data_IF_201969530438
#
_entry.id   IF_201969530438
#
_cell.length_a   1.000
_cell.length_b   1.000
_cell.length_c   1.000
_cell.angle_alpha   90.00
_cell.angle_beta   90.00
_cell.angle_gamma   90.00
#
_symmetry.space_group_name_H-M   'P 1'
#
loop_
_entity.id
_entity.type
_entity.pdbx_description
1 polymer ?
#
# COMPACT_ATOMS: atom_id res chain seq x y z
N UNK A 1 -11.42 -14.15 -0.32
CA UNK A 1 -10.12 -14.61 -0.76
C UNK A 1 -10.27 -16.07 -1.11
N UNK A 2 -8.96 -16.48 -1.30
CA UNK A 2 -8.72 -17.80 -2.09
C UNK A 2 -8.41 -18.93 -0.90
N UNK A 3 -8.41 -19.96 -0.95
CA UNK A 3 -7.20 -20.90 0.02
C UNK A 3 -6.15 -20.47 -0.45
N UNK A 4 -5.57 -20.83 -1.55
CA UNK A 4 -3.92 -19.97 -2.10
C UNK A 4 -3.43 -19.14 -1.35
N UNK A 5 -4.48 -17.94 -1.66
CA UNK A 5 -3.95 -16.25 -0.68
C UNK A 5 -4.15 -16.74 0.88
N UNK A 6 -4.87 -16.93 1.32
CA UNK A 6 -4.71 -17.53 2.80
C UNK A 6 -3.44 -18.63 3.14
N UNK A 7 -3.22 -19.40 2.60
CA UNK A 7 -2.04 -20.03 2.97
C UNK A 7 -0.85 -19.40 2.68
N UNK A 8 -1.05 -18.90 1.31
CA UNK A 8 0.58 -17.41 1.24
C UNK A 8 0.97 -16.55 2.32
N UNK A 9 -0.68 -15.84 3.13
CA UNK A 9 -0.10 -15.24 3.92
C UNK A 9 0.48 -15.68 5.55
N UNK A 10 0.26 -16.72 5.64
CA UNK A 10 0.70 -18.33 6.71
C UNK A 10 2.04 -18.25 6.27
N UNK A 11 2.37 -19.10 4.89
CA UNK A 11 3.82 -18.95 4.99
C UNK A 11 4.58 -17.64 4.81
N UNK A 12 4.41 -16.55 4.65
CA UNK A 12 5.27 -15.87 4.31
C UNK A 12 5.53 -15.40 5.53
N UNK A 13 4.48 -15.57 6.74
CA UNK A 13 4.52 -14.56 8.14
C UNK A 13 6.11 -15.61 8.89
N UNK A 14 5.74 -17.14 8.31
CA UNK A 14 5.95 -18.25 9.26
C UNK A 14 7.76 -17.98 8.39
N UNK A 15 8.16 -17.93 7.23
CA UNK A 15 9.48 -18.05 6.55
C UNK A 15 9.69 -16.78 7.00
N UNK A 16 9.12 -15.49 7.31
CA UNK A 16 9.94 -14.31 7.61
C UNK A 16 10.30 -14.36 8.73
N UNK A 17 9.33 -15.05 9.54
CA UNK A 17 9.71 -15.57 10.76
C UNK A 17 11.35 -16.28 11.62
N UNK A 18 11.37 -17.07 10.81
CA UNK A 18 12.25 -18.31 10.11
C UNK A 18 13.61 -17.77 9.91
N UNK A 19 13.55 -16.36 8.95
CA UNK A 19 14.53 -15.70 8.48
C UNK A 19 15.15 -14.50 9.37
N UNK A 20 14.60 -14.64 10.98
CA UNK A 20 14.95 -13.21 11.69
C UNK A 20 13.91 -12.42 11.73
N UNK A 21 13.50 -11.63 10.44
CA UNK A 21 12.65 -10.47 10.50
C UNK A 21 11.10 -10.29 11.40
N UNK A 22 10.89 -10.84 12.30
CA UNK A 22 9.27 -10.97 12.96
C UNK A 22 8.65 -9.52 12.94
N UNK A 23 7.76 -10.22 11.34
CA UNK A 23 6.92 -8.69 11.11
C UNK A 23 5.50 -8.83 11.87
N UNK A 24 5.27 -7.16 11.77
CA UNK A 24 4.09 -7.20 12.65
C UNK A 24 3.05 -6.75 11.55
N UNK A 25 1.94 -6.81 11.89
CA UNK A 25 0.95 -6.77 10.91
C UNK A 25 -0.47 -5.54 11.39
N UNK A 26 -0.36 -4.90 10.47
CA UNK A 26 -1.33 -3.67 10.89
C UNK A 26 -2.99 -4.42 11.01
N UNK A 27 -3.50 -3.89 12.14
CA UNK A 27 -5.11 -4.93 12.48
C UNK A 27 -6.19 -4.29 11.45
N UNK A 28 -5.48 -3.98 10.51
CA UNK A 28 -6.73 -3.75 9.25
C UNK A 28 -6.95 -5.03 8.78
N UNK A 29 -6.11 -6.05 9.26
CA UNK A 29 -6.81 -7.32 8.66
C UNK A 29 -7.75 -8.41 10.24
N UNK A 30 -7.66 -7.87 11.34
CA UNK A 30 -8.34 -8.58 12.50
C UNK A 30 -9.60 -9.59 11.92
N UNK A 31 -9.63 -9.24 10.70
CA UNK A 31 -10.88 -10.19 10.42
C UNK A 31 -10.54 -11.25 9.48
N UNK A 32 -9.47 -12.14 9.54
CA UNK A 32 -8.44 -13.47 9.40
C UNK A 32 -9.52 -14.80 9.35
N UNK A 33 -9.93 -15.49 8.33
CA UNK A 33 -9.65 -15.38 6.55
C UNK A 33 -10.47 -14.76 5.97
N UNK A 34 -11.13 -13.64 6.16
CA UNK A 34 -12.43 -12.76 5.33
C UNK A 34 -11.06 -11.49 4.93
N UNK A 35 -9.95 -11.58 4.53
CA UNK A 35 -9.50 -10.26 4.05
C UNK A 35 -9.77 -10.01 2.71
N UNK A 36 -10.23 -8.67 2.97
CA UNK A 36 -10.71 -7.90 1.86
C UNK A 36 -10.05 -7.27 0.89
N UNK A 37 -8.38 -6.95 1.49
CA UNK A 37 -7.83 -5.57 1.02
C UNK A 37 -6.28 -5.95 1.53
N UNK A 38 -5.59 -5.25 0.79
CA UNK A 38 -3.70 -5.37 0.48
C UNK A 38 -3.42 -5.51 2.07
N UNK A 39 -2.15 -6.18 2.34
CA UNK A 39 -1.78 -6.92 3.35
C UNK A 39 -0.28 -5.56 3.47
N UNK A 40 -0.31 -4.99 4.77
CA UNK A 40 0.12 -3.88 5.67
C UNK A 40 1.12 -4.71 6.41
N UNK A 41 2.75 -5.14 5.95
CA UNK A 41 3.71 -5.66 7.19
C UNK A 41 4.72 -4.70 7.07
N UNK A 42 4.81 -4.85 8.47
CA UNK A 42 6.22 -3.87 8.83
C UNK A 42 7.42 -5.23 9.01
N UNK A 43 8.41 -4.97 8.63
CA UNK A 43 10.23 -5.71 8.88
C UNK A 43 11.30 -4.68 9.58
N UNK A 44 11.43 -4.98 10.34
CA UNK A 44 13.30 -4.47 11.15
C UNK A 44 13.91 -4.65 9.76
N UNK A 45 15.03 -3.93 9.39
CA UNK A 45 15.87 -3.84 8.67
C UNK A 45 15.98 -3.65 6.88
N UNK A 46 14.60 -2.85 6.99
CA UNK A 46 14.22 -2.24 5.43
C UNK A 46 13.42 -3.21 4.50
N UNK A 47 12.66 -2.66 4.02
CA UNK A 47 11.68 -2.95 3.18
C UNK A 47 12.45 -4.68 2.32
N UNK A 48 13.33 -4.33 2.11
CA UNK A 48 14.25 -4.99 0.18
C UNK A 48 14.01 -6.26 1.41
N UNK A 49 14.64 -6.45 2.42
CA UNK A 49 14.79 -8.08 3.11
C UNK A 49 13.87 -8.99 3.39
N UNK A 50 12.85 -8.70 2.45
CA UNK A 50 11.84 -9.63 2.69
C UNK A 50 11.75 -10.22 0.98
N UNK A 51 12.91 -10.16 -0.32
CA UNK A 51 12.16 -10.09 -1.88
C UNK A 51 12.62 -11.70 -1.91
N UNK A 52 13.48 -11.94 -1.27
CA UNK A 52 13.50 -13.51 -1.36
C UNK A 52 12.76 -14.66 -0.73
N UNK A 53 11.94 -14.14 0.56
CA UNK A 53 11.47 -15.13 1.00
C UNK A 53 9.95 -14.71 0.20
N UNK A 54 9.42 -14.14 -0.33
CA UNK A 54 8.63 -13.92 -1.24
C UNK A 54 8.77 -14.78 -2.59
N UNK A 55 9.91 -14.53 -3.02
CA UNK A 55 10.20 -15.27 -4.11
C UNK A 55 9.93 -16.76 -4.46
N UNK A 56 10.45 -17.52 -2.72
CA UNK A 56 10.24 -18.72 -2.53
C UNK A 56 9.00 -19.32 -2.13
N UNK A 57 7.82 -18.31 -1.67
CA UNK A 57 6.90 -18.56 -1.50
C UNK A 57 5.88 -18.32 -2.78
N UNK A 58 6.31 -17.19 -3.48
CA UNK A 58 5.74 -17.64 -4.70
C UNK A 58 6.10 -18.68 -5.77
N UNK A 59 6.90 -19.18 -5.72
CA UNK A 59 7.37 -20.57 -6.25
C UNK A 59 6.75 -21.86 -5.16
N UNK A 60 6.92 -22.02 -3.94
CA UNK A 60 6.08 -22.93 -3.54
C UNK A 60 4.48 -23.03 -3.64
N UNK A 61 4.01 -21.85 -3.85
CA UNK A 61 2.27 -21.89 -3.74
C UNK A 61 2.05 -21.61 -4.89
N UNK A 62 2.55 -22.29 -5.65
CA UNK A 62 2.07 -22.14 -7.49
C UNK A 62 1.95 -20.38 -7.84
N UNK A 63 2.31 -19.72 -7.37
CA UNK A 63 1.78 -18.48 -8.11
C UNK A 63 2.44 -18.36 -9.68
N UNK A 64 1.88 -17.60 -10.42
CA UNK A 64 2.23 -17.25 -11.99
C UNK A 64 3.17 -16.16 -12.06
N UNK A 65 3.29 -15.45 -11.48
CA UNK A 65 4.13 -14.49 -11.26
C UNK A 65 4.27 -13.50 -10.06
N UNK A 66 5.06 -13.19 -9.63
CA UNK A 66 5.78 -12.10 -8.29
C UNK A 66 5.93 -10.44 -9.29
N UNK A 67 5.81 -9.42 -8.90
CA UNK A 67 5.73 -8.28 -9.37
C UNK A 67 6.01 -7.72 -7.85
N UNK A 68 7.16 -6.67 -8.06
CA UNK A 68 7.43 -5.86 -6.91
C UNK A 68 7.20 -4.46 -7.52
N UNK A 69 6.89 -3.41 -6.87
CA UNK A 69 7.10 -1.61 -7.19
C UNK A 69 6.99 -0.83 -6.02
N UNK A 70 8.05 0.00 -5.52
CA UNK A 70 8.17 0.59 -5.01
C UNK A 70 7.47 2.11 -4.66
N UNK A 71 6.41 2.43 -3.87
CA UNK A 71 6.02 3.81 -3.47
C UNK A 71 6.35 4.12 -2.42
N UNK A 72 6.81 5.26 -2.36
CA UNK A 72 7.24 6.49 -1.79
C UNK A 72 8.76 6.17 -0.95
N UNK A 73 9.68 5.24 -1.55
CA UNK A 73 10.89 5.25 -1.29
C UNK A 73 11.12 4.22 0.07
N UNK A 74 9.46 3.71 0.80
CA UNK A 74 9.84 2.96 2.35
C UNK A 74 8.71 2.27 1.91
N UNK A 75 8.24 2.37 0.85
CA UNK A 75 7.38 1.01 0.62
C UNK A 75 7.19 -0.20 -0.36
N UNK A 76 7.39 -0.92 -0.15
CA UNK A 76 7.37 -2.47 -1.01
C UNK A 76 6.47 -2.85 -1.26
N UNK A 77 5.63 -2.78 -2.66
CA UNK A 77 4.36 -3.50 -2.18
C UNK A 77 4.41 -4.76 -3.81
N UNK A 78 4.38 -5.60 -3.44
CA UNK A 78 4.65 -7.19 -3.79
C UNK A 78 3.13 -7.26 -4.09
N UNK A 79 3.26 -8.09 -5.62
CA UNK A 79 2.02 -8.53 -5.89
C UNK A 79 2.17 -9.96 -6.21
N UNK A 80 1.50 -10.81 -5.44
CA UNK A 80 1.80 -12.41 -6.80
C UNK A 80 0.00 -12.10 -7.48
N UNK A 81 0.57 -13.39 -8.54
CA UNK A 81 -0.82 -13.25 -9.34
C UNK A 81 -0.43 -14.71 -10.04
N UNK A 82 -2.24 -15.25 -10.42
CA UNK A 82 -2.35 -16.12 -10.70
C UNK A 82 -3.74 -15.62 -12.19
N UNK A 83 -3.37 -16.54 -12.84
CA UNK A 83 -4.28 -15.98 -14.17
C UNK A 83 -5.59 -16.95 -14.34
N UNK A 84 -5.17 -18.69 -13.85
CA UNK A 84 -6.59 -19.21 -13.93
C UNK A 84 -6.53 -20.32 -12.74
N UNK A 85 -7.48 -20.13 -11.86
CA UNK A 85 -8.48 -18.55 -11.90
C UNK A 85 -7.63 -17.59 -11.75
N UNK A 86 -8.23 -16.52 -12.38
CA UNK A 86 -7.38 -14.91 -12.07
C UNK A 86 -7.57 -14.25 -10.48
N UNK A 87 -6.84 -14.46 -9.90
CA UNK A 87 -6.18 -13.59 -8.69
C UNK A 87 -5.22 -13.01 -8.44
N UNK A 88 -5.44 -12.03 -8.02
CA UNK A 88 -3.84 -11.73 -6.93
C UNK A 88 -4.15 -11.16 -6.10
N UNK A 89 -2.56 -11.59 -4.85
CA UNK A 89 -2.66 -10.84 -3.66
C UNK A 89 -1.80 -10.17 -3.37
N UNK A 90 -2.17 -8.72 -3.36
CA UNK A 90 -1.26 -7.62 -2.89
C UNK A 90 -0.40 -7.49 -1.06
N UNK A 91 0.62 -7.44 -1.10
CA UNK A 91 1.36 -6.93 0.18
C UNK A 91 2.13 -5.81 0.13
N UNK A 92 1.94 -4.94 1.09
CA UNK A 92 2.56 -3.85 1.40
C UNK A 92 3.64 -4.36 2.11
N UNK A 93 5.16 -4.34 1.98
CA UNK A 93 5.78 -4.27 3.11
C UNK A 93 6.58 -2.86 3.43
N UNK A 94 6.54 -2.60 4.52
CA UNK A 94 6.72 -0.94 5.17
C UNK A 94 7.54 -0.84 5.87
N UNK A 95 9.02 -0.42 5.58
CA UNK A 95 10.20 -0.21 6.68
C UNK A 95 10.02 0.89 7.43
N UNK A 96 8.91 1.71 7.53
CA UNK A 96 9.03 2.73 8.42
C UNK A 96 7.48 3.45 8.40
N UNK A 97 6.75 4.00 9.76
CA UNK A 97 5.90 5.16 8.98
C UNK A 97 6.18 6.77 8.68
N UNK A 98 6.10 7.13 7.45
CA UNK A 98 6.84 7.91 7.15
C UNK A 98 5.50 8.99 6.53
N UNK A 99 4.60 9.51 7.66
CA UNK A 99 3.70 10.41 7.30
C UNK A 99 4.62 11.76 7.43
N UNK A 100 3.99 12.66 6.23
CA UNK A 100 4.84 14.10 6.11
C UNK A 100 5.05 15.10 7.60
N UNK A 101 6.51 14.84 7.54
CA UNK A 101 7.59 15.71 8.60
C UNK A 101 7.52 14.89 9.73
N UNK A 102 7.43 13.44 10.26
CA UNK A 102 7.46 12.71 11.59
C UNK A 102 8.20 11.54 11.08
N UNK A 103 9.01 11.64 12.07
CA UNK A 103 9.33 10.36 12.18
C UNK A 103 8.51 9.02 13.37
N UNK A 104 7.61 9.21 12.73
CA UNK A 104 6.78 8.53 13.69
C UNK A 104 7.12 7.26 14.14
N UNK A 105 7.28 6.29 14.28
CA UNK A 105 8.23 5.47 14.73
C UNK A 105 9.02 4.64 13.25
N UNK A 106 10.73 4.13 13.67
CA UNK A 106 11.07 3.30 12.69
C UNK A 106 10.12 2.05 12.36
N UNK A 107 10.66 1.33 11.56
CA UNK A 107 9.78 -0.09 11.64
C UNK A 107 10.27 -1.03 12.87
N UNK A 108 11.52 -0.47 13.10
CA UNK A 108 12.00 -1.48 14.82
C UNK A 108 11.24 -1.45 15.55
N UNK A 109 11.11 0.21 15.61
CA UNK A 109 10.11 -0.09 17.32
C UNK A 109 8.83 -0.47 16.60
N UNK A 110 8.22 0.02 15.86
CA UNK A 110 6.97 -0.66 15.43
C UNK A 110 6.94 -2.27 16.08
N UNK A 111 8.20 -3.00 15.00
CA UNK A 111 8.80 -4.39 15.32
C UNK A 111 8.66 -4.65 16.94
N UNK A 112 9.14 -3.80 17.65
CA UNK A 112 9.20 -4.07 19.25
C UNK A 112 8.03 -3.97 20.08
N UNK A 113 7.20 -3.20 19.17
CA UNK A 113 5.89 -3.47 20.25
C UNK A 113 4.78 -4.46 19.39
N UNK A 114 4.96 -5.18 18.79
CA UNK A 114 4.49 -6.89 18.74
C UNK A 114 3.70 -7.02 19.53
N UNK A 115 2.29 -7.34 19.75
CA UNK A 115 1.42 -8.31 20.48
C UNK A 115 0.70 -9.13 20.11
N UNK A 116 0.92 -10.21 20.15
CA UNK A 116 0.36 -11.75 19.57
C UNK A 116 -0.87 -11.30 19.41
N UNK A 117 -1.69 -12.00 18.42
CA UNK A 117 -3.13 -11.85 18.27
C UNK A 117 -3.80 -12.96 19.40
N UNK A 118 -5.11 -12.76 19.11
CA UNK A 118 -5.77 -14.54 20.26
C UNK A 118 -5.14 -15.33 19.94
N UNK A 119 -5.14 -15.82 18.68
CA UNK A 119 -4.20 -17.40 18.27
C UNK A 119 -3.44 -17.56 18.33
N UNK A 120 -2.26 -16.30 18.75
CA UNK A 120 -0.90 -16.52 18.97
C UNK A 120 -0.29 -16.48 17.59
N UNK A 121 -0.61 -16.67 16.82
CA UNK A 121 -0.50 -17.41 15.34
C UNK A 121 0.54 -15.87 14.77
N UNK A 122 -0.36 -14.46 14.58
CA UNK A 122 0.29 -13.63 14.30
C UNK A 122 0.53 -12.73 15.39
N UNK A 123 1.84 -11.64 14.61
CA UNK A 123 2.36 -10.15 15.71
C UNK A 123 1.73 -9.00 14.93
N UNK A 124 0.61 -8.42 15.87
CA UNK A 124 -0.22 -7.57 15.45
C UNK A 124 0.88 -5.55 15.74
N UNK A 125 0.34 -4.94 15.21
CA UNK A 125 0.95 -3.52 15.62
C UNK A 125 -0.28 -2.81 17.16
N UNK A 126 0.83 -2.55 18.05
CA UNK A 126 -0.25 -1.96 19.06
C UNK A 126 -1.51 -0.89 18.36
N UNK A 127 -2.50 -1.18 19.35
CA UNK A 127 -3.74 -0.72 19.23
C UNK A 127 -3.54 1.09 19.23
N UNK A 128 -3.53 1.83 19.93
CA UNK A 128 -2.86 2.91 20.46
C UNK A 128 -2.06 3.68 19.07
N UNK A 129 -0.82 2.98 19.12
CA UNK A 129 -0.21 3.36 17.79
C UNK A 129 -0.73 3.05 16.44
N UNK A 130 -1.60 2.05 16.08
CA UNK A 130 -2.20 1.91 14.98
C UNK A 130 -3.67 2.47 14.62
N UNK A 131 -3.97 3.34 16.07
CA UNK A 131 -5.16 4.49 15.59
C UNK A 131 -4.69 5.79 15.63
N UNK A 132 -3.47 5.95 16.09
CA UNK A 132 -2.61 7.38 15.84
C UNK A 132 -2.38 7.55 14.43
N UNK A 133 -2.34 6.83 13.74
CA UNK A 133 -1.58 6.39 12.60
C UNK A 133 -2.66 6.76 11.61
N UNK A 134 -4.01 5.86 11.81
CA UNK A 134 -5.35 5.89 11.16
C UNK A 134 -5.53 7.74 10.94
N UNK A 135 -5.72 8.08 12.07
CA UNK A 135 -5.68 10.12 12.14
C UNK A 135 -4.73 10.55 11.15
N UNK A 136 -3.50 10.24 10.95
CA UNK A 136 -2.96 10.78 9.90
C UNK A 136 -3.52 9.94 8.62
N UNK A 137 -3.44 9.09 8.75
CA UNK A 137 -3.42 8.62 6.94
C UNK A 137 -5.08 9.49 6.39
N UNK A 138 -6.22 9.77 7.75
CA UNK A 138 -7.59 10.41 7.10
C UNK A 138 -7.42 11.67 6.65
N UNK A 139 -6.13 12.19 7.30
CA UNK A 139 -5.90 13.54 6.95
C UNK A 139 -4.89 13.66 5.50
N UNK A 140 -4.09 12.63 4.83
CA UNK A 140 -3.80 12.89 3.63
C UNK A 140 -4.87 12.17 2.70
N UNK A 141 -5.90 11.37 3.22
CA UNK A 141 -6.95 11.32 2.21
C UNK A 141 -7.91 12.08 2.26
N UNK A 142 -8.49 13.09 3.26
CA UNK A 142 -9.14 14.26 3.20
C UNK A 142 -8.64 15.35 1.93
N UNK A 143 -7.32 15.43 1.68
CA UNK A 143 -6.58 16.40 0.53
C UNK A 143 -6.13 15.37 -1.12
N UNK A 144 -6.56 14.05 -0.64
CA UNK A 144 -5.92 13.07 -2.11
C UNK A 144 -7.36 14.02 -3.43
N UNK A 145 -6.42 13.99 -4.26
CA UNK A 145 -7.49 14.38 -5.76
C UNK A 145 -8.55 13.31 -5.94
N UNK A 146 -8.30 12.44 -5.67
CA UNK A 146 -9.48 11.19 -5.38
C UNK A 146 -9.72 11.04 -4.04
N UNK A 147 -10.76 11.31 -3.21
CA UNK A 147 -10.92 11.21 -1.98
C UNK A 147 -11.93 9.81 -2.13
N UNK A 148 -11.53 8.56 -1.04
CA UNK A 148 -11.90 7.42 -0.93
C UNK A 148 -12.66 7.47 0.30
N UNK A 149 -14.12 7.76 0.29
CA UNK A 149 -15.36 7.99 1.55
C UNK A 149 -15.16 6.87 2.40
N UNK A 150 -15.15 5.22 1.42
CA UNK A 150 -15.51 4.32 2.17
C UNK A 150 -14.07 4.02 2.94
N UNK A 151 -13.08 4.31 2.19
CA UNK A 151 -11.88 4.46 3.27
C UNK A 151 -12.01 5.01 4.60
N UNK A 152 -11.95 6.24 3.96
CA UNK A 152 -12.36 7.30 5.65
C UNK A 152 -13.57 7.06 6.83
N UNK A 153 -14.11 6.28 6.34
CA UNK A 153 -15.55 6.36 7.00
C UNK A 153 -14.88 4.81 8.41
N UNK A 154 -14.37 3.80 7.64
CA UNK A 154 -13.49 2.84 7.90
C UNK A 154 -12.48 3.31 8.78
N UNK A 155 -11.69 4.25 8.42
CA UNK A 155 -10.86 4.58 9.32
C UNK A 155 -11.21 5.16 10.56
N UNK A 156 -11.95 6.06 10.23
CA UNK A 156 -12.64 6.94 11.14
C UNK A 156 -13.55 6.05 12.13
N UNK A 157 -14.71 5.30 11.66
CA UNK A 157 -14.78 4.47 13.06
C UNK A 157 -14.16 3.71 13.95
N UNK A 158 -13.29 3.07 13.51
CA UNK A 158 -12.20 2.14 13.86
C UNK A 158 -11.20 3.36 15.15
N UNK A 159 -10.88 4.29 14.71
CA UNK A 159 -10.74 5.44 15.81
C UNK A 159 -11.42 5.46 16.76
N UNK A 160 -12.94 6.12 15.91
CA UNK A 160 -13.76 6.56 17.30
C UNK A 160 -13.59 4.83 18.20
N UNK A 161 -14.25 3.18 17.66
CA UNK A 161 -14.35 2.97 18.77
C UNK A 161 -13.19 2.46 19.40
N UNK A 162 -11.99 3.12 19.08
CA UNK A 162 -10.83 2.48 20.03
C UNK A 162 -10.90 3.66 21.15
N UNK A 163 -11.16 4.59 20.55
CA UNK A 163 -11.52 6.20 21.70
C UNK A 163 -12.46 5.82 22.44
N UNK A 164 -13.51 5.72 22.60
CA UNK A 164 -14.55 5.18 23.35
C UNK A 164 -14.23 4.29 24.47
N UNK A 165 -13.28 2.57 23.69
CA UNK A 165 -13.31 2.36 24.85
C UNK A 165 -11.84 2.38 25.42
N UNK A 166 -10.98 3.34 24.97
CA UNK A 166 -9.61 3.66 25.53
C UNK A 166 -9.62 4.97 25.60
N UNK A 167 -10.59 5.84 26.58
CA UNK A 167 -10.21 7.54 26.85
C UNK A 167 -9.21 8.33 26.47
N UNK A 168 -8.89 8.89 26.07
CA UNK A 168 -7.54 9.33 26.58
C UNK A 168 -6.14 9.47 25.77
N UNK A 169 -6.21 8.03 25.24
CA UNK A 169 -4.87 7.00 24.75
C UNK A 169 -4.46 7.79 23.54
N UNK A 170 -5.24 7.95 22.65
CA UNK A 170 -5.17 9.03 21.85
C UNK A 170 -4.35 10.19 21.45
N UNK A 171 -4.96 10.60 22.79
CA UNK A 171 -4.35 12.60 23.06
C UNK A 171 -2.79 12.14 23.99
N UNK A 172 -2.99 10.98 24.49
CA UNK A 172 -1.78 11.04 25.30
C UNK A 172 -0.36 10.42 23.86
N UNK A 173 -0.98 9.43 22.99
CA UNK A 173 -0.14 8.78 22.00
C UNK A 173 -0.10 10.10 21.20
N UNK A 174 -0.57 11.24 20.68
CA UNK A 174 -0.61 12.43 20.14
C UNK A 174 0.68 12.70 20.89
N UNK A 175 0.43 13.37 22.33
CA UNK A 175 1.49 14.35 23.07
C UNK A 175 3.09 13.33 22.78
N UNK A 176 2.88 12.19 23.05
CA UNK A 176 4.62 11.57 23.14
C UNK A 176 5.13 11.65 21.70
N UNK A 177 4.34 11.79 20.90
CA UNK A 177 4.59 11.94 19.60
C UNK A 177 4.77 13.34 18.97
N UNK A 178 5.12 14.55 19.90
CA UNK A 178 4.43 15.32 20.18
C UNK A 178 3.47 16.31 18.96
N UNK A 179 2.48 15.71 18.75
CA UNK A 179 1.54 16.09 18.53
C UNK A 179 0.41 16.78 18.74
N UNK A 180 0.71 18.19 19.29
CA UNK A 180 -0.08 18.94 20.01
C UNK A 180 -1.43 19.31 19.79
N UNK A 181 -2.44 19.40 19.74
CA UNK A 181 -4.01 19.56 19.63
C UNK A 181 -4.67 18.91 18.55
N UNK A 182 -4.37 17.50 18.93
CA UNK A 182 -5.18 16.23 18.56
C UNK A 182 -6.33 16.69 18.78
N UNK A 183 -6.77 16.30 19.94
CA UNK A 183 -8.22 16.51 20.80
C UNK A 183 -9.15 16.90 20.34
N UNK A 184 -8.86 18.47 19.56
CA UNK A 184 -9.63 19.12 18.87
C UNK A 184 -9.76 18.55 17.73
N UNK A 185 -8.75 18.20 17.35
CA UNK A 185 -9.43 16.99 15.78
C UNK A 185 -10.11 15.90 15.83
N UNK A 186 -9.26 15.56 16.72
CA UNK A 186 -10.72 14.11 17.08
C UNK A 186 -12.10 14.37 17.77
N UNK A 187 -12.41 15.63 18.26
CA UNK A 187 -13.60 16.47 18.14
C UNK A 187 -14.23 16.62 16.78
N UNK A 188 -13.42 17.43 16.06
CA UNK A 188 -14.06 17.85 14.40
C UNK A 188 -14.42 16.24 14.03
N UNK A 189 -12.99 15.35 14.07
CA UNK A 189 -13.40 13.80 13.62
C UNK A 189 -14.56 13.54 14.00
N UNK A 190 -15.32 13.04 15.39
CA UNK A 190 -16.66 13.00 15.19
C UNK A 190 -17.80 13.66 15.05
N UNK A 191 -17.46 15.42 15.15
CA UNK A 191 -18.83 15.88 14.36
C UNK A 191 -18.55 15.94 12.75
N UNK A 192 -18.12 14.82 12.17
CA UNK A 192 -17.60 14.99 10.91
C UNK A 192 -17.24 16.17 9.76
N UNK A 193 -16.67 16.85 10.89
CA UNK A 193 -16.01 18.22 10.03
C UNK A 193 -14.52 17.78 9.31
N UNK A 194 -14.74 16.81 8.47
CA UNK A 194 -13.43 16.53 7.98
C UNK A 194 -12.44 17.40 7.81
N UNK A 195 -12.90 18.91 6.78
CA UNK A 195 -11.93 19.81 6.52
C UNK A 195 -11.35 20.48 8.00
N UNK A 196 -11.96 21.05 8.83
CA UNK A 196 -11.69 21.04 10.51
C UNK A 196 -10.62 20.57 10.90
N UNK A 197 -11.05 18.82 10.73
CA UNK A 197 -10.25 17.97 11.46
C UNK A 197 -8.48 18.00 10.41
N UNK A 198 -8.62 18.02 9.02
CA UNK A 198 -7.39 18.33 8.29
C UNK A 198 -6.52 19.29 8.60
N UNK A 199 -7.55 20.59 9.07
CA UNK A 199 -6.70 21.57 9.06
C UNK A 199 -5.64 21.30 10.62
N UNK A 200 -6.71 20.85 11.46
CA UNK A 200 -5.91 21.11 12.88
C UNK A 200 -4.80 19.64 12.69
N UNK A 201 -4.97 18.47 12.42
CA UNK A 201 -3.94 17.48 12.12
C UNK A 201 -2.76 18.53 11.43
N UNK A 202 -2.75 18.74 10.54
CA UNK A 202 -1.61 19.66 10.23
C UNK A 202 -0.99 20.82 10.76
N UNK A 203 -1.87 21.82 11.28
CA UNK A 203 -1.70 22.23 12.49
C UNK A 203 -0.21 21.60 13.46
N UNK A 204 -1.03 20.66 13.88
CA UNK A 204 -0.27 19.41 14.71
C UNK A 204 1.49 19.33 14.09
N UNK A 205 1.04 19.01 12.81
CA UNK A 205 2.12 18.41 12.08
C UNK A 205 3.60 19.54 11.47
N UNK A 206 2.87 20.72 11.60
CA UNK A 206 3.45 21.90 11.23
C UNK A 206 4.44 22.59 12.15
N UNK A 207 3.34 22.32 13.46
CA UNK A 207 4.08 22.52 14.85
C UNK A 207 5.63 21.78 15.15
N UNK A 208 5.11 20.00 14.94
CA UNK A 208 6.33 19.01 15.01
C UNK A 208 7.50 19.20 14.11
N UNK A 209 6.98 20.17 13.32
CA UNK A 209 8.29 19.93 12.33
C UNK A 209 8.68 21.39 12.87
N UNK A 210 8.40 22.32 12.27
CA UNK A 210 9.19 23.94 13.18
C UNK A 210 9.89 23.02 14.66
N UNK A 211 9.31 22.47 15.20
CA UNK A 211 10.26 21.72 17.19
C UNK A 211 11.43 21.16 16.37
N UNK A 212 11.23 20.61 15.68
CA UNK A 212 12.17 19.48 14.89
C UNK A 212 13.70 20.54 14.22
N UNK A 213 13.35 21.21 13.52
CA UNK A 213 13.94 22.26 12.78
C UNK A 213 14.77 23.30 13.30
N UNK A 214 13.86 23.33 15.28
CA UNK A 214 14.67 24.07 15.99
C UNK A 214 15.87 23.55 16.56
N UNK A 215 15.56 21.98 16.86
CA UNK A 215 16.47 21.32 17.60
C UNK A 215 17.57 20.59 16.70
N UNK A 216 17.07 20.24 15.58
CA UNK A 216 18.23 19.85 14.66
C UNK A 216 18.03 20.02 13.47
N UNK A 217 18.38 21.10 13.00
CA UNK A 217 17.94 22.30 11.56
C UNK A 217 18.63 21.34 10.12
N UNK A 218 20.11 21.33 10.21
CA UNK A 218 20.49 20.11 9.57
C UNK A 218 20.20 18.85 8.75
N UNK A 219 19.66 18.31 9.78
CA UNK A 219 19.01 16.67 10.10
C UNK A 219 17.96 16.69 9.47
N UNK A 220 17.15 17.77 9.83
CA UNK A 220 15.52 18.11 9.47
C UNK A 220 15.14 18.04 8.15
N UNK A 221 16.26 19.25 7.46
CA UNK A 221 16.29 20.04 6.17
C UNK A 221 16.61 18.62 5.52
N UNK A 222 17.73 17.84 5.66
CA UNK A 222 18.03 17.03 4.92
C UNK A 222 16.71 15.93 4.55
N UNK A 223 16.22 15.55 6.19
CA UNK A 223 15.62 14.56 5.95
C UNK A 223 13.95 15.43 4.51
N UNK A 224 13.73 16.63 4.78
CA UNK A 224 12.62 17.20 3.96
C UNK A 224 13.15 17.10 2.75
N UNK A 225 14.47 17.30 2.34
CA UNK A 225 14.73 17.75 0.74
C UNK A 225 14.66 16.44 0.30
N UNK A 226 15.74 15.29 0.89
CA UNK A 226 15.85 14.08 0.44
C UNK A 226 14.17 13.35 0.09
N UNK A 227 13.45 14.01 0.80
CA UNK A 227 11.93 13.18 0.49
C UNK A 227 11.08 14.06 -0.60
N UNK A 228 11.71 15.30 -0.75
CA UNK A 228 11.09 15.96 -1.75
C UNK A 228 11.97 15.81 -3.53
N UNK A 229 13.17 15.05 -3.27
CA UNK A 229 14.38 14.81 -4.17
C UNK A 229 13.23 13.09 -4.37
N UNK A 230 12.92 12.70 -3.58
CA UNK A 230 12.38 10.72 -3.92
C UNK A 230 11.14 11.29 -4.88
N UNK A 231 10.29 12.20 -4.15
CA UNK A 231 8.85 12.33 -4.43
C UNK A 231 8.95 12.66 -6.19
N UNK A 232 10.10 13.61 -6.37
CA UNK A 232 10.39 14.05 -7.36
C UNK A 232 10.90 13.03 -9.10
N UNK A 233 11.87 12.07 -8.04
CA UNK A 233 12.06 11.19 -9.11
C UNK A 233 10.81 9.71 -8.80
N UNK A 234 10.33 9.72 -8.04
CA UNK A 234 9.17 8.95 -8.34
C UNK A 234 8.36 9.24 -9.21
N UNK A 235 7.43 10.89 -9.16
CA UNK A 235 6.35 11.51 -10.65
C UNK A 235 7.35 10.65 -11.82
N UNK A 236 8.38 11.34 -11.94
CA UNK A 236 9.25 11.86 -12.98
C UNK A 236 9.94 10.43 -13.83
N UNK A 237 10.38 9.53 -12.74
CA UNK A 237 11.17 8.11 -13.31
C UNK A 237 11.36 7.57 -12.99
N UNK A 238 10.23 6.79 -11.73
CA UNK A 238 9.93 5.34 -11.87
C UNK A 238 8.45 5.72 -11.12
N UNK A 239 7.01 5.95 -11.64
CA UNK A 239 5.85 6.16 -12.01
C UNK A 239 5.24 4.89 -11.92
N UNK A 240 4.33 4.97 -10.49
CA UNK A 240 3.58 3.52 -10.95
C UNK A 240 2.55 2.98 -11.09
N UNK A 241 2.15 1.68 -11.85
CA UNK A 241 0.73 1.69 -12.47
C UNK A 241 1.70 2.10 -14.23
N UNK A 242 0.97 1.03 -15.05
CA UNK A 242 0.68 0.72 -16.45
C UNK A 242 0.32 2.14 -17.20
N UNK A 243 0.68 2.82 -18.11
CA UNK A 243 0.51 3.29 -19.28
C UNK A 243 0.08 2.49 -20.32
N UNK A 244 -0.88 2.22 -20.82
CA UNK A 244 -1.82 1.06 -21.91
C UNK A 244 -2.48 2.18 -22.93
N UNK A 245 -1.88 1.75 -24.17
CA UNK A 245 -2.54 2.23 -25.52
C UNK A 245 -3.13 0.92 -26.04
N UNK A 246 -4.78 1.38 -26.31
CA UNK A 246 -5.55 0.31 -26.28
C UNK A 246 -6.56 0.65 -27.83
N UNK A 247 -6.63 0.37 -28.98
CA UNK A 247 -7.36 0.42 -29.89
C UNK A 247 -8.35 1.18 -29.40
N UNK A 248 -9.28 2.39 -29.66
CA UNK A 248 -10.19 2.89 -30.13
C UNK A 248 -11.34 2.05 -30.88
N UNK A 249 -11.44 1.25 -31.69
CA UNK A 249 -12.22 0.33 -31.92
C UNK A 249 -12.54 -0.88 -30.86
N UNK A 250 -13.93 -0.67 -30.66
CA UNK A 250 -14.04 -2.10 -29.60
C UNK A 250 -13.55 -1.36 -28.06
N UNK A 251 -14.00 -0.05 -27.93
CA UNK A 251 -13.91 0.63 -27.04
C UNK A 251 -14.58 0.02 -25.42
N UNK A 252 -15.45 -0.13 -25.92
CA UNK A 252 -16.54 -0.67 -24.48
C UNK A 252 -16.44 -2.16 -24.30
N UNK A 253 -15.66 -2.66 -25.46
CA UNK A 253 -15.02 -4.03 -24.73
C UNK A 253 -13.54 -4.25 -24.00
N UNK A 254 -12.72 -2.95 -24.45
CA UNK A 254 -11.90 -3.11 -23.35
C UNK A 254 -12.24 -2.91 -21.94
N UNK A 255 -12.96 -1.47 -21.61
CA UNK A 255 -13.63 -0.63 -20.93
C UNK A 255 -13.92 -2.28 -19.47
N UNK A 256 -14.97 -2.94 -20.15
CA UNK A 256 -15.08 -4.06 -19.67
C UNK A 256 -14.41 -4.91 -19.22
N UNK A 257 -13.12 -5.19 -20.15
CA UNK A 257 -11.89 -6.14 -19.58
C UNK A 257 -11.23 -5.40 -18.66
N UNK A 258 -11.21 -3.70 -18.49
CA UNK A 258 -10.30 -3.00 -17.40
C UNK A 258 -10.64 -3.07 -16.30
N UNK A 259 -12.18 -2.71 -16.37
CA UNK A 259 -13.22 -3.67 -14.90
C UNK A 259 -13.02 -4.78 -14.70
N UNK A 260 -12.97 -5.86 -15.70
CA UNK A 260 -12.35 -7.16 -14.61
C UNK A 260 -11.18 -7.09 -14.51
N UNK A 261 -10.08 -6.45 -14.54
CA UNK A 261 -9.03 -6.74 -14.47
C UNK A 261 -8.94 -5.83 -12.75
N UNK A 262 -9.91 -5.04 -12.36
CA UNK A 262 -10.12 -4.38 -11.34
C UNK A 262 -11.00 -5.04 -9.89
N UNK A 263 -11.49 -5.30 -10.68
CA UNK A 263 -12.76 -6.41 -10.40
C UNK A 263 -11.52 -7.70 -9.69
N UNK A 264 -10.86 -8.05 -10.31
CA UNK A 264 -9.98 -9.42 -10.20
C UNK A 264 -8.69 -8.72 -9.45
N UNK A 265 -8.19 -7.95 -9.26
CA UNK A 265 -7.27 -7.03 -8.46
C UNK A 265 -6.28 -7.12 -9.11
N UNK A 266 -6.07 -7.15 -10.17
CA UNK A 266 -4.95 -7.14 -11.21
C UNK A 266 -4.21 -5.54 -11.81
N UNK A 267 -5.22 -4.57 -11.14
CA UNK A 267 -5.43 -3.28 -11.38
C UNK A 267 -5.82 -2.58 -10.18
N UNK A 268 -5.44 -1.71 -9.52
CA UNK A 268 -6.25 -1.13 -8.76
C UNK A 268 -7.32 0.11 -8.99
N UNK A 269 -7.50 0.30 -10.44
CA UNK A 269 -8.10 1.00 -10.34
C UNK A 269 -7.73 1.60 -12.00
N UNK A 270 -8.13 2.31 -13.01
CA UNK A 270 -7.85 3.34 -14.33
C UNK A 270 -8.41 4.42 -14.63
N UNK A 271 -7.81 4.76 -15.51
CA UNK A 271 -8.60 6.04 -15.88
C UNK A 271 -7.36 6.91 -17.24
N UNK A 272 -8.61 7.60 -17.93
CA UNK A 272 -8.02 8.11 -19.05
C UNK A 272 -7.74 9.80 -19.38
N UNK A 273 -8.05 9.78 -17.61
CA UNK A 273 -7.57 11.40 -17.25
C UNK A 273 -6.52 11.67 -16.22
N UNK A 274 -5.29 12.32 -16.35
CA UNK A 274 -5.05 12.91 -15.44
C UNK A 274 -3.40 12.35 -15.17
N UNK A 275 -2.06 12.67 -14.87
CA UNK A 275 -1.12 11.92 -14.41
C UNK A 275 -1.03 11.27 -13.20
N UNK A 276 -1.85 12.39 -12.35
CA UNK A 276 -1.16 12.33 -10.96
C UNK A 276 -2.08 10.76 -10.27
N UNK A 277 -2.38 9.93 -11.22
CA UNK A 277 -3.18 8.71 -10.41
C UNK A 277 -1.94 7.23 -10.80
N UNK A 278 -0.78 7.65 -11.24
CA UNK A 278 0.39 6.84 -11.08
C UNK A 278 1.00 6.82 -9.97
N UNK A 279 0.73 7.37 -8.82
CA UNK A 279 1.50 7.37 -7.71
C UNK A 279 0.38 5.96 -6.79
N UNK A 280 -0.47 5.48 -7.26
CA UNK A 280 -1.47 4.35 -6.64
C UNK A 280 -1.83 3.21 -7.44
N UNK A 281 -1.00 2.65 -8.89
CA UNK A 281 -0.94 1.58 -9.16
C UNK A 281 -2.25 1.30 -10.14
N UNK A 282 -2.75 2.20 -10.33
CA UNK A 282 -3.49 2.55 -11.45
C UNK A 282 -2.92 2.69 -12.62
N UNK A 283 -3.97 2.11 -14.02
CA UNK A 283 -3.54 1.96 -15.10
C UNK A 283 -3.86 3.61 -16.02
N UNK A 284 -2.94 4.19 -16.57
CA UNK A 284 -3.40 5.36 -17.77
C UNK A 284 -3.71 4.38 -18.76
N UNK A 285 -5.06 4.84 -19.25
CA UNK A 285 -5.10 4.38 -20.57
C UNK A 285 -5.47 5.64 -22.01
N UNK A 286 -4.79 5.03 -22.70
CA UNK A 286 -4.97 6.24 -23.82
C UNK A 286 -5.59 5.37 -25.21
N UNK A 287 -7.13 5.70 -25.83
CA UNK A 287 -7.62 4.89 -26.57
C UNK A 287 -6.67 5.73 -27.97
N UNK A 288 -6.32 5.03 -28.82
CA UNK A 288 -5.65 5.70 -29.95
C UNK A 288 -6.25 4.54 -31.31
N UNK A 289 -6.47 5.25 -32.36
CA UNK A 289 -6.67 4.54 -33.70
C UNK A 289 -5.69 3.42 -33.88
N UNK A 290 -4.05 3.07 -33.57
CA UNK A 290 -3.37 2.56 -33.11
C UNK A 290 -3.00 2.17 -32.08
N UNK A 291 -3.50 0.45 -32.20
CA UNK A 291 -3.32 0.37 -30.74
C UNK A 291 -3.79 -1.37 -30.80
N UNK A 292 -3.22 -2.30 -29.94
CA UNK A 292 -3.92 -3.83 -29.54
C UNK A 292 -5.31 -3.68 -30.13
N UNK A 293 -5.63 -4.57 -31.15
CA UNK A 293 -7.19 -4.82 -31.61
C UNK A 293 -7.67 -5.91 -30.21
N UNK A 294 -9.09 -5.17 -30.33
CA UNK A 294 -9.89 -6.16 -29.19
C UNK A 294 -10.12 -7.56 -29.81
N UNK A 295 -9.25 -8.46 -29.03
CA UNK A 295 -10.16 -9.37 -29.83
C UNK A 295 -11.52 -10.11 -28.83
N UNK A 296 -11.47 -11.47 -28.34
CA UNK A 296 -12.25 -12.07 -27.28
C UNK A 296 -11.93 -11.17 -26.37
N UNK A 297 -12.86 -11.81 -25.06
CA UNK A 297 -13.21 -11.08 -23.48
C UNK A 297 -11.89 -12.10 -23.22
N UNK A 298 -11.51 -12.97 -23.14
CA UNK A 298 -10.75 -14.02 -21.83
C UNK A 298 -9.51 -13.93 -22.47
N UNK A 299 -8.60 -14.02 -24.15
CA UNK A 299 -7.81 -13.64 -24.86
C UNK A 299 -7.38 -12.21 -24.48
N UNK A 300 -8.29 -11.35 -24.30
CA UNK A 300 -7.77 -9.74 -23.92
C UNK A 300 -7.32 -9.56 -22.86
N UNK A 301 -8.26 -10.24 -21.87
CA UNK A 301 -7.90 -10.54 -20.55
C UNK A 301 -6.55 -10.69 -20.01
N UNK A 302 -5.94 -11.82 -20.77
CA UNK A 302 -5.21 -12.37 -20.11
C UNK A 302 -3.85 -11.59 -21.07
N UNK A 303 -3.66 -10.92 -22.03
CA UNK A 303 -3.23 -10.30 -22.88
C UNK A 303 -2.83 -8.97 -21.75
N UNK A 304 -3.93 -7.92 -21.37
CA UNK A 304 -3.78 -7.26 -20.95
C UNK A 304 -3.05 -7.27 -19.28
N UNK A 305 -3.33 -8.17 -18.83
CA UNK A 305 -2.76 -8.72 -17.28
C UNK A 305 -1.86 -9.20 -17.48
N UNK A 306 -1.32 -9.71 -18.67
CA UNK A 306 0.24 -9.59 -18.75
C UNK A 306 1.40 -8.32 -18.83
N UNK A 307 0.91 -7.66 -19.54
CA UNK A 307 1.31 -6.11 -19.92
C UNK A 307 1.25 -5.19 -18.83
N UNK A 308 0.25 -5.72 -18.02
CA UNK A 308 0.07 -4.79 -16.35
C UNK A 308 1.33 -5.32 -15.60
N UNK A 309 1.55 -6.50 -15.87
CA UNK A 309 2.91 -7.56 -15.01
C UNK A 309 4.16 -6.81 -15.76
N UNK A 310 4.38 -7.55 -17.11
CA UNK A 310 5.57 -6.71 -17.94
C UNK A 310 6.15 -5.45 -17.25
N UNK A 311 5.43 -4.36 -16.83
CA UNK A 311 5.58 -3.11 -16.89
C UNK A 311 5.70 -2.76 -14.83
N UNK A 312 5.70 -3.42 -14.03
CA UNK A 312 6.40 -3.87 -12.69
C UNK A 312 7.31 -4.83 -12.67
N UNK A 313 8.63 -4.18 -11.78
CA UNK A 313 9.86 -5.03 -11.79
C UNK A 313 8.98 -6.55 -11.60
N UNK A 314 9.28 -7.55 -12.41
CA UNK A 314 9.28 -8.80 -12.28
C UNK A 314 10.09 -9.47 -11.44
N UNK A 315 9.57 -10.21 -10.46
CA UNK A 315 10.99 -10.85 -9.53
C UNK A 315 10.69 -12.65 -9.66
N UNK A 316 9.34 -13.20 -10.24
CA UNK A 316 9.28 -14.18 -10.29
C UNK A 316 8.33 -14.59 -11.41
N UNK A 317 8.49 -15.51 -12.31
CA UNK A 317 7.57 -16.19 -13.42
C UNK A 317 8.17 -17.55 -13.50
N UNK A 318 6.68 -18.22 -13.29
CA UNK A 318 6.76 -20.03 -13.51
C UNK A 318 7.12 -20.62 -14.76
N UNK A 319 6.97 -19.67 -15.86
CA UNK A 319 7.08 -19.72 -17.32
C UNK A 319 8.90 -19.38 -17.83
N UNK A 320 9.35 -19.09 -16.88
CA UNK A 320 11.16 -18.43 -16.63
C UNK A 320 11.84 -19.87 -16.09
N UNK A 321 11.09 -20.01 -14.93
CA UNK A 321 11.94 -21.56 -14.00
C UNK A 321 11.57 -22.66 -15.26
N UNK A 322 10.52 -23.35 -16.13
CA UNK A 322 10.37 -24.25 -17.04
C UNK A 322 11.20 -23.81 -18.35
N UNK A 323 11.94 -23.07 -18.12
CA UNK A 323 13.11 -22.87 -18.97
C UNK A 323 12.82 -22.49 -20.56
N UNK A 324 11.42 -21.90 -20.11
CA UNK A 324 11.00 -21.17 -21.58
C UNK A 324 11.52 -19.52 -21.52
N UNK A 325 12.33 -18.99 -22.71
CA UNK A 325 12.70 -17.74 -22.52
C UNK A 325 11.38 -17.01 -22.49
N UNK A 326 11.05 -15.68 -21.83
CA UNK A 326 9.92 -14.79 -21.89
C UNK A 326 10.67 -13.98 -23.44
N UNK A 327 9.55 -14.29 -24.20
CA UNK A 327 10.07 -12.97 -25.40
C UNK A 327 10.18 -12.03 -24.82
N UNK A 328 11.46 -11.49 -24.83
CA UNK A 328 11.37 -9.78 -24.76
C UNK A 328 13.00 -9.39 -24.41
N UNK A 329 14.21 -10.75 -24.20
CA UNK A 329 15.07 -10.49 -24.36
C UNK A 329 16.03 -10.27 -25.95
N UNK A 330 16.08 -9.18 -26.04
CA UNK A 330 16.83 -9.15 -27.63
C UNK A 330 17.19 -7.27 -26.89
#
# INVERSE_FOLDING_TARGET
>A
MSARSSATVEALIDALEQAGRAPTIARNYASFPHIGRDLDIFLSGGAGCAQSVFEQVAERLEWDFLTVCSHYQHVLCYRFHHLDPAETLPVDVIGGLFLRGQPLASADALCASRTPDASKRFCHMDAVAQNGWRLLQIESLTRALVVEPNKIARYRRRVLEHGARHEGTLASWALRNDLRGIDDALDALRAEEYRRFARLVRRAKRGFLARRLMENPSRTTLRICGRGIGRLREAVLDPCGPVLVLNRRGRDGWERVLDRLVETRFLKGWTTSRPMLRERGCAMVSFAVRGRPFEDRDASFDALARAVIERHRLLFSRAAVSGTPLAGER
#
